data_IF_568161425449
#
_entry.id   IF_568161425449
#
_cell.length_a   1.000
_cell.length_b   1.000
_cell.length_c   1.000
_cell.angle_alpha   90.00
_cell.angle_beta   90.00
_cell.angle_gamma   90.00
#
_symmetry.space_group_name_H-M   'P 1'
#
loop_
_entity.id
_entity.type
_entity.pdbx_description
1 polymer ?
#
# COMPACT_ATOMS: atom_id res chain seq x y z
N UNK A 1 1.40 23.16 -9.80
CA UNK A 1 0.26 22.05 -10.74
C UNK A 1 -0.71 21.67 -10.51
N UNK A 2 -2.19 21.96 -11.01
CA UNK A 2 -3.38 21.49 -10.65
C UNK A 2 -3.12 19.76 -9.68
N UNK A 3 -3.94 19.82 -8.83
CA UNK A 3 -3.73 18.27 -8.28
C UNK A 3 -4.46 17.61 -8.87
N UNK A 4 -5.71 17.85 -9.80
CA UNK A 4 -6.46 16.91 -10.54
C UNK A 4 -5.82 16.31 -11.92
N UNK A 5 -4.81 17.18 -11.97
CA UNK A 5 -4.00 16.64 -13.55
C UNK A 5 -3.48 15.80 -13.08
N UNK A 6 -2.61 15.90 -11.70
CA UNK A 6 -1.32 14.89 -11.25
C UNK A 6 -1.98 13.66 -10.88
N UNK A 7 -3.40 12.89 -10.41
CA UNK A 7 -3.98 11.94 -10.02
C UNK A 7 -4.87 11.33 -11.45
N UNK A 8 -4.72 12.34 -12.45
CA UNK A 8 -5.14 12.03 -14.23
C UNK A 8 -6.83 11.52 -13.71
N UNK A 9 -7.19 12.85 -13.47
CA UNK A 9 -8.75 12.79 -12.81
C UNK A 9 -9.49 14.15 -13.11
N UNK A 10 -10.90 14.19 -13.71
CA UNK A 10 -11.44 15.75 -14.25
C UNK A 10 -11.26 16.39 -12.72
N UNK A 11 -11.21 17.81 -12.94
CA UNK A 11 -11.28 18.70 -11.32
C UNK A 11 -12.34 18.50 -11.40
N UNK A 12 -13.73 18.46 -11.67
CA UNK A 12 -14.90 18.37 -11.24
C UNK A 12 -15.23 17.22 -10.36
N UNK A 13 -14.24 15.80 -10.61
CA UNK A 13 -15.00 14.75 -9.71
C UNK A 13 -14.48 15.06 -8.69
N UNK A 14 -13.02 15.80 -8.17
CA UNK A 14 -12.36 15.96 -7.26
C UNK A 14 -13.16 17.13 -6.23
N UNK A 15 -13.83 18.26 -7.20
CA UNK A 15 -14.55 19.24 -6.64
C UNK A 15 -15.74 18.35 -5.57
N UNK A 16 -16.30 17.38 -6.23
CA UNK A 16 -17.39 16.32 -5.35
C UNK A 16 -17.11 15.79 -4.83
N UNK A 17 -15.34 15.37 -4.58
CA UNK A 17 -14.56 14.64 -3.08
C UNK A 17 -15.13 16.15 -2.20
N UNK A 18 -14.16 17.26 -2.54
CA UNK A 18 -13.76 18.27 -1.68
C UNK A 18 -15.13 18.88 -0.87
N UNK A 19 -16.59 18.57 -1.70
CA UNK A 19 -17.96 19.26 -1.07
C UNK A 19 -18.39 18.14 -0.55
N UNK A 20 -18.28 16.72 -0.02
CA UNK A 20 -18.23 15.62 0.40
C UNK A 20 -20.03 14.71 -0.70
N UNK A 21 -20.27 15.32 -1.96
CA UNK A 21 -21.25 14.93 -2.75
C UNK A 21 -20.81 13.60 -3.32
N UNK A 22 -19.50 13.31 -3.35
CA UNK A 22 -19.26 11.55 -3.37
C UNK A 22 -18.10 11.27 -2.30
N UNK A 23 -17.96 9.99 -2.49
CA UNK A 23 -17.03 9.55 -1.67
C UNK A 23 -16.09 8.65 -2.54
N UNK A 24 -14.21 8.59 -2.74
CA UNK A 24 -13.66 8.18 -3.82
C UNK A 24 -13.80 7.01 -3.27
N UNK A 25 -13.34 6.18 -4.26
CA UNK A 25 -13.21 4.45 -4.53
C UNK A 25 -11.71 4.45 -3.78
N UNK A 26 -12.03 2.65 -3.70
CA UNK A 26 -10.54 2.57 -3.14
C UNK A 26 -9.17 3.15 -4.42
N UNK A 27 -9.52 2.80 -5.42
CA UNK A 27 -8.73 2.85 -6.69
C UNK A 27 -8.07 4.36 -6.47
N UNK A 28 -9.03 5.39 -6.04
CA UNK A 28 -9.04 6.77 -6.06
C UNK A 28 -7.81 7.55 -4.97
N UNK A 29 -8.28 6.48 -3.54
CA UNK A 29 -7.34 6.83 -2.35
C UNK A 29 -6.28 6.10 -2.87
N UNK A 30 -5.77 5.13 -3.82
CA UNK A 30 -4.21 4.84 -4.32
C UNK A 30 -3.87 5.80 -5.16
N UNK A 31 -4.63 6.34 -6.05
CA UNK A 31 -3.89 7.96 -6.61
C UNK A 31 -3.63 8.90 -5.80
N UNK A 32 -4.53 9.38 -5.19
CA UNK A 32 -4.51 10.30 -4.42
C UNK A 32 -2.80 10.46 -3.23
N UNK A 33 -2.65 8.52 -2.44
CA UNK A 33 -1.74 8.40 -1.97
C UNK A 33 -0.22 8.12 -2.29
N UNK A 34 -0.37 7.97 -3.98
CA UNK A 34 1.02 7.99 -4.67
C UNK A 34 1.31 9.47 -4.89
N UNK A 35 0.17 10.59 -5.33
CA UNK A 35 0.69 12.03 -5.62
C UNK A 35 1.31 12.47 -4.51
N UNK A 36 0.21 12.26 -2.93
CA UNK A 36 0.52 13.24 -2.10
C UNK A 36 1.70 12.49 -1.31
N UNK A 37 2.09 11.02 -1.62
CA UNK A 37 3.51 10.50 -0.84
C UNK A 37 3.09 10.70 0.66
N UNK A 38 2.09 10.44 1.22
CA UNK A 38 1.83 10.23 2.61
C UNK A 38 1.12 8.91 3.06
N UNK A 39 1.19 8.41 4.24
CA UNK A 39 0.75 7.13 4.32
C UNK A 39 -0.93 7.07 4.96
N UNK A 40 -1.90 6.21 4.33
CA UNK A 40 -3.12 6.37 4.02
C UNK A 40 -3.44 6.17 5.59
N UNK A 41 -3.16 6.31 7.00
CA UNK A 41 -3.28 5.97 7.90
C UNK A 41 -3.79 7.83 8.53
N UNK A 42 -2.38 8.63 7.52
CA UNK A 42 -2.29 10.22 7.80
C UNK A 42 -3.80 10.53 6.92
N UNK A 43 -4.08 10.28 5.34
CA UNK A 43 -4.88 10.46 4.76
C UNK A 43 -6.20 10.33 5.12
N UNK A 44 -6.46 9.20 6.10
CA UNK A 44 -8.17 8.94 6.14
C UNK A 44 -8.25 9.38 7.72
N UNK A 45 -7.03 9.88 8.12
CA UNK A 45 -7.25 10.54 9.80
C UNK A 45 -8.56 11.16 9.97
N UNK A 46 -8.97 11.92 9.02
CA UNK A 46 -9.88 13.31 9.42
C UNK A 46 -11.42 12.37 8.79
N UNK A 47 -11.14 10.93 8.13
CA UNK A 47 -12.39 10.35 7.41
C UNK A 47 -12.62 9.59 8.60
N UNK A 48 -11.85 8.88 9.48
CA UNK A 48 -11.75 8.09 10.96
C UNK A 48 -13.15 9.01 11.78
N UNK A 49 -12.17 10.13 11.93
CA UNK A 49 -13.76 10.90 12.85
C UNK A 49 -14.78 11.20 12.61
N UNK A 50 -15.03 11.03 11.59
CA UNK A 50 -16.25 11.37 10.49
C UNK A 50 -16.97 9.46 10.88
N UNK A 51 -16.22 8.27 10.75
CA UNK A 51 -16.90 7.23 10.54
C UNK A 51 -17.77 6.60 11.70
N UNK A 52 -17.61 7.19 12.73
CA UNK A 52 -18.85 6.62 13.46
C UNK A 52 -19.93 6.62 13.17
N UNK A 53 -20.21 7.39 12.73
CA UNK A 53 -21.68 7.73 12.21
C UNK A 53 -21.89 6.84 10.52
N UNK A 54 -21.27 6.88 9.82
CA UNK A 54 -21.19 6.16 8.42
C UNK A 54 -20.74 4.94 8.13
N UNK A 55 -21.52 3.90 8.35
CA UNK A 55 -21.35 2.56 7.98
C UNK A 55 -20.54 1.96 6.98
N UNK A 56 -21.16 2.70 5.60
CA UNK A 56 -20.19 2.80 4.38
C UNK A 56 -18.63 2.90 4.54
N UNK A 57 -18.37 4.17 5.38
CA UNK A 57 -17.17 4.49 6.03
C UNK A 57 -16.15 4.15 6.46
N UNK A 58 -16.99 3.28 7.67
CA UNK A 58 -16.59 2.25 8.48
C UNK A 58 -15.97 0.72 7.60
N UNK A 59 -17.37 0.46 7.01
CA UNK A 59 -16.41 -0.88 5.92
C UNK A 59 -15.14 -0.18 4.95
N UNK A 60 -15.10 0.66 4.22
CA UNK A 60 -14.05 1.22 3.20
C UNK A 60 -12.82 1.15 3.91
N UNK A 61 -12.87 2.21 5.06
CA UNK A 61 -11.56 1.84 6.78
C UNK A 61 -10.98 0.60 6.65
N UNK A 62 -12.06 -0.59 7.25
CA UNK A 62 -11.66 -1.75 7.21
C UNK A 62 -10.87 -2.68 6.36
N UNK A 63 -11.45 -2.03 5.81
CA UNK A 63 -10.97 -2.98 3.97
C UNK A 63 -9.79 -2.84 4.15
N UNK A 64 -9.21 -1.18 4.10
CA UNK A 64 -7.92 -0.64 3.59
C UNK A 64 -6.94 -0.85 4.60
N UNK A 65 -7.29 -1.23 6.35
CA UNK A 65 -6.30 -2.10 7.08
C UNK A 65 -6.36 -3.23 6.94
N UNK A 66 -7.22 -3.93 6.26
CA UNK A 66 -6.90 -5.42 5.91
C UNK A 66 -5.75 -5.44 4.86
N UNK A 67 -5.61 -4.42 3.91
CA UNK A 67 -5.32 -4.39 3.00
C UNK A 67 -3.80 -4.47 3.53
N UNK A 68 -3.83 -3.59 4.30
CA UNK A 68 -1.97 -2.33 4.88
C UNK A 68 -1.29 -3.82 5.34
N UNK A 69 -2.37 -4.87 6.28
CA UNK A 69 -1.87 -5.54 6.93
C UNK A 69 -1.28 -6.70 6.00
N UNK A 70 -2.02 -7.12 5.24
CA UNK A 70 -1.83 -8.23 3.88
C UNK A 70 -0.34 -7.78 3.24
N UNK A 71 -0.04 -6.40 2.82
CA UNK A 71 0.90 -5.77 2.38
C UNK A 71 1.93 -6.37 3.00
N UNK A 72 2.30 -5.92 4.19
CA UNK A 72 3.34 -5.56 5.62
C UNK A 72 3.91 -7.43 5.60
N UNK A 73 2.44 -8.31 5.65
CA UNK A 73 2.99 -9.53 5.86
C UNK A 73 3.51 -10.10 4.41
N UNK A 74 3.52 -9.58 3.41
CA UNK A 74 3.83 -9.77 1.76
C UNK A 74 5.10 -9.38 2.24
N UNK A 75 5.81 -8.20 2.46
CA UNK A 75 7.14 -7.54 2.38
C UNK A 75 8.20 -9.08 3.21
N UNK A 76 6.79 -9.05 4.79
CA UNK A 76 8.09 -9.76 5.80
C UNK A 76 8.49 -11.05 5.01
N UNK A 77 7.84 -11.72 3.91
CA UNK A 77 7.57 -13.37 3.85
C UNK A 77 8.57 -12.97 2.85
N UNK A 78 8.66 -11.90 1.43
CA UNK A 78 9.55 -11.86 0.48
C UNK A 78 10.78 -11.67 1.43
N UNK A 79 10.82 -10.62 2.60
CA UNK A 79 12.11 -10.67 3.02
C UNK A 79 13.15 -12.40 3.84
N UNK A 80 12.03 -13.21 4.22
CA UNK A 80 12.80 -14.36 4.70
C UNK A 80 13.04 -15.40 3.32
N UNK A 81 11.67 -14.91 2.53
CA UNK A 81 12.16 -15.91 1.27
C UNK A 81 13.56 -15.55 0.99
N UNK A 82 14.44 -14.67 0.46
CA UNK A 82 15.61 -14.09 0.26
C UNK A 82 16.42 -14.31 1.12
N UNK A 83 16.39 -14.52 2.15
CA UNK A 83 17.45 -14.71 3.55
C UNK A 83 17.54 -16.57 3.29
N UNK A 84 16.37 -17.26 2.94
CA UNK A 84 16.35 -18.89 2.63
C UNK A 84 17.12 -19.17 1.40
N UNK A 85 17.06 -18.16 0.43
CA UNK A 85 17.57 -18.35 -0.80
C UNK A 85 19.09 -18.08 -0.99
N UNK A 86 19.53 -17.35 -0.24
CA UNK A 86 21.14 -16.61 -0.10
C UNK A 86 21.87 -17.74 0.83
N UNK A 87 21.16 -18.77 2.24
CA UNK A 87 21.44 -19.47 2.86
C UNK A 87 21.98 -20.57 1.79
N UNK A 88 20.92 -20.91 0.84
CA UNK A 88 21.28 -22.30 -0.17
C UNK A 88 22.19 -21.71 -0.84
N UNK A 89 22.30 -20.55 -1.46
CA UNK A 89 23.34 -20.68 -2.61
C UNK A 89 24.95 -20.02 -1.76
N UNK A 90 24.96 -19.88 -0.62
CA UNK A 90 26.22 -19.74 -0.01
C UNK A 90 27.05 -21.23 0.16
N UNK A 91 26.00 -22.54 0.81
CA UNK A 91 26.04 -23.96 0.88
C UNK A 91 26.01 -24.64 0.00
N UNK A 92 25.86 -24.18 -1.10
CA UNK A 92 26.30 -24.91 -2.58
C UNK A 92 27.51 -24.66 -3.05
N UNK A 93 27.85 -23.04 -3.08
CA UNK A 93 29.72 -22.82 -3.01
C UNK A 93 30.58 -23.20 -2.10
N UNK A 94 30.39 -23.08 -0.89
CA UNK A 94 31.04 -24.24 0.10
C UNK A 94 31.32 -25.62 -0.29
N UNK A 95 29.80 -26.50 -1.37
CA UNK A 95 30.06 -27.63 -1.50
C UNK A 95 31.19 -27.84 -2.82
N UNK A 96 30.90 -26.74 -3.36
CA UNK A 96 31.93 -26.91 -4.71
C UNK A 96 33.18 -26.54 -4.53
N UNK A 97 33.55 -25.81 -3.47
CA UNK A 97 34.79 -25.47 -3.26
C UNK A 97 35.65 -26.58 -2.47
N UNK A 98 34.87 -27.69 -1.78
CA UNK A 98 35.37 -28.65 -1.31
C UNK A 98 35.80 -29.94 -2.27
N UNK A 99 35.58 -29.91 -3.68
CA UNK A 99 35.92 -31.31 -4.77
C UNK A 99 36.86 -30.75 -5.07
N UNK A 100 37.76 -29.93 -5.94
CA UNK A 100 38.83 -29.86 -6.25
C UNK A 100 40.24 -30.18 -5.23
N UNK A 101 40.28 -31.47 -5.50
CA UNK A 101 41.91 -31.61 -5.45
C UNK A 101 42.71 -31.33 -6.10
N UNK A 102 44.18 -30.67 -5.25
CA UNK A 102 45.27 -30.54 -5.96
C UNK A 102 46.05 -31.89 -6.29
#
# INVERSE_FOLDING_TARGET
TNFASEINEPPQKISNYEHGENFPTIEMLIKIQKVLNKPFEILLKPLIDISEENIELSKILNNIKQICKYSEAKKDLKKQIKYILNDIKEKEEKSKKKREPD
#
